data_IF_839764706502
#
_entry.id   IF_839764706502
#
_cell.length_a   1.000
_cell.length_b   1.000
_cell.length_c   1.000
_cell.angle_alpha   90.00
_cell.angle_beta   90.00
_cell.angle_gamma   90.00
#
_symmetry.space_group_name_H-M   'P 1'
#
loop_
_entity.id
_entity.type
_entity.pdbx_description
1 polymer ?
#
# COMPACT_ATOMS: atom_id res chain seq x y z
N UNK A 1 23.89 -1.66 -10.58
CA UNK A 1 23.16 -0.70 -9.78
C UNK A 1 22.21 -1.52 -9.24
N UNK A 2 21.77 -1.43 -8.33
CA UNK A 2 21.00 -2.47 -8.13
C UNK A 2 19.67 -1.64 -7.24
N UNK A 3 18.53 -1.48 -8.51
CA UNK A 3 17.56 -0.87 -7.91
C UNK A 3 16.55 -2.04 -7.43
N UNK A 4 16.83 -2.99 -7.00
CA UNK A 4 15.85 -4.35 -6.68
C UNK A 4 15.14 -3.97 -5.43
N UNK A 5 13.95 -3.87 -5.46
CA UNK A 5 12.92 -3.35 -4.53
C UNK A 5 12.45 -5.17 -4.08
N UNK A 6 14.09 -5.29 -3.15
CA UNK A 6 13.61 -7.09 -2.31
C UNK A 6 12.37 -6.95 -1.53
N UNK A 7 12.02 -8.08 -1.43
CA UNK A 7 11.08 -8.40 -0.43
C UNK A 7 10.97 -7.94 0.80
N UNK A 8 12.34 -8.11 1.47
CA UNK A 8 12.24 -6.88 2.77
C UNK A 8 11.67 -5.66 2.68
N UNK A 9 11.92 -5.16 1.72
CA UNK A 9 12.17 -3.59 1.31
C UNK A 9 10.07 -3.70 0.79
N UNK A 10 10.06 -4.56 0.29
CA UNK A 10 8.57 -4.73 -0.49
C UNK A 10 7.45 -5.05 0.67
N UNK A 11 7.94 -5.72 1.67
CA UNK A 11 7.16 -5.94 3.08
C UNK A 11 6.75 -4.69 3.90
N UNK A 12 8.00 -4.01 3.63
CA UNK A 12 8.45 -2.92 4.56
C UNK A 12 7.34 -2.01 4.12
N UNK A 13 7.03 -1.46 2.64
CA UNK A 13 6.78 -0.71 1.89
C UNK A 13 5.01 -1.24 1.89
N UNK A 14 4.42 -2.65 2.16
CA UNK A 14 2.95 -2.82 2.52
C UNK A 14 2.61 -2.75 3.59
N UNK A 15 3.93 -2.98 4.74
CA UNK A 15 3.36 -3.04 5.84
C UNK A 15 3.00 -1.30 6.28
N UNK A 16 3.68 -0.44 5.86
CA UNK A 16 3.32 0.67 5.90
C UNK A 16 1.91 1.61 5.35
N UNK A 17 1.97 0.90 3.90
CA UNK A 17 0.83 1.44 3.56
C UNK A 17 -0.51 0.67 4.18
N UNK A 18 -0.26 -0.40 4.55
CA UNK A 18 -1.42 -1.21 5.11
C UNK A 18 -2.04 -0.12 6.99
N UNK A 19 -1.16 0.79 7.31
CA UNK A 19 -0.85 1.29 8.46
C UNK A 19 -1.30 2.57 7.99
N UNK A 20 -0.80 3.09 7.09
CA UNK A 20 -1.38 4.53 7.15
C UNK A 20 -2.09 5.19 5.66
N UNK A 21 -2.54 3.95 4.75
CA UNK A 21 -3.38 4.26 3.75
C UNK A 21 -2.62 5.22 2.40
N UNK A 22 -1.28 5.23 2.57
CA UNK A 22 -0.41 6.19 1.78
C UNK A 22 0.58 5.58 1.52
N UNK A 23 0.93 5.74 -0.24
CA UNK A 23 1.66 5.51 -0.92
C UNK A 23 3.21 6.37 -0.65
N UNK A 24 2.59 7.51 -0.39
CA UNK A 24 3.91 7.87 -0.26
C UNK A 24 4.62 7.88 1.06
N UNK A 25 4.04 7.84 2.29
CA UNK A 25 4.51 7.04 3.50
C UNK A 25 4.81 5.74 3.10
N UNK A 26 4.55 4.78 2.64
CA UNK A 26 4.71 3.68 2.39
C UNK A 26 6.33 4.00 1.71
N UNK A 27 6.60 4.74 0.34
CA UNK A 27 7.70 4.43 0.04
C UNK A 27 8.84 5.48 1.04
N UNK A 28 8.64 6.28 1.79
CA UNK A 28 9.59 6.62 2.70
C UNK A 28 10.07 5.50 3.78
N UNK A 29 8.91 4.59 4.37
CA UNK A 29 8.95 3.64 5.23
C UNK A 29 10.44 2.71 4.25
N UNK A 30 10.27 2.59 3.00
CA UNK A 30 11.12 1.39 2.43
C UNK A 30 11.98 2.06 2.27
N UNK A 31 12.03 3.22 2.58
CA UNK A 31 13.23 4.57 1.93
C UNK A 31 13.37 4.09 0.30
N UNK A 32 12.37 3.74 -0.56
CA UNK A 32 12.47 3.73 -2.25
C UNK A 32 11.54 4.97 -2.87
N UNK A 33 11.75 5.44 -3.75
CA UNK A 33 11.14 6.52 -5.04
C UNK A 33 9.54 5.59 -4.78
N UNK A 34 9.08 6.81 -5.65
CA UNK A 34 7.48 6.33 -5.94
C UNK A 34 7.50 5.58 -7.17
N UNK A 35 8.87 6.05 -8.55
CA UNK A 35 8.76 5.46 -9.50
C UNK A 35 9.17 4.07 -9.40
N UNK A 36 10.07 3.66 -8.19
CA UNK A 36 10.90 2.25 -8.13
C UNK A 36 9.66 1.77 -7.40
N UNK A 37 8.92 1.77 -6.49
CA UNK A 37 7.32 1.17 -6.41
C UNK A 37 6.55 0.91 -7.21
N UNK A 38 5.95 1.64 -8.17
CA UNK A 38 5.30 1.48 -9.65
C UNK A 38 5.73 0.89 -10.39
N UNK A 39 6.82 1.36 -10.41
CA UNK A 39 7.99 0.15 -11.63
C UNK A 39 7.46 -1.29 -11.23
N UNK A 40 8.21 -1.79 -9.83
CA UNK A 40 7.98 -2.65 -9.13
C UNK A 40 6.71 -3.35 -9.52
N UNK A 41 5.36 -2.87 -9.23
CA UNK A 41 4.15 -2.91 -9.47
C UNK A 41 3.80 -3.28 -10.77
N UNK A 42 4.18 -2.80 -11.98
CA UNK A 42 4.10 -3.28 -13.18
C UNK A 42 4.69 -4.51 -13.45
N UNK A 43 5.70 -5.08 -12.81
CA UNK A 43 6.44 -6.19 -12.96
C UNK A 43 6.37 -7.40 -11.81
N UNK A 44 5.75 -7.10 -10.94
CA UNK A 44 5.50 -7.98 -10.39
C UNK A 44 4.25 -8.17 -9.73
N UNK A 45 3.14 -9.05 -10.20
CA UNK A 45 2.26 -9.68 -9.89
C UNK A 45 1.79 -10.02 -8.57
N UNK A 46 2.76 -10.25 -8.01
CA UNK A 46 2.11 -10.65 -6.62
C UNK A 46 2.52 -9.32 -5.92
N UNK A 47 3.13 -8.16 -6.20
CA UNK A 47 3.29 -7.15 -5.01
C UNK A 47 2.02 -6.14 -5.28
N UNK A 48 1.88 -6.72 -6.90
CA UNK A 48 0.50 -5.77 -7.32
C UNK A 48 -0.41 -5.81 -6.75
N UNK A 49 -0.76 -7.29 -6.51
CA UNK A 49 -1.72 -8.04 -5.95
C UNK A 49 -2.30 -7.41 -4.31
N UNK A 50 -1.23 -7.61 -3.84
CA UNK A 50 -1.11 -7.66 -1.93
C UNK A 50 -1.86 -6.14 -1.90
N UNK A 51 -0.63 -4.70 -3.10
CA UNK A 51 -0.86 -3.56 -2.88
C UNK A 51 -2.46 -3.46 -3.35
N UNK A 52 -3.13 -3.57 -4.26
CA UNK A 52 -4.30 -3.78 -4.39
C UNK A 52 -5.41 -4.05 -3.01
N UNK A 53 -4.90 -5.00 -2.59
CA UNK A 53 -6.19 -5.52 -1.58
C UNK A 53 -5.72 -4.77 -0.36
N UNK A 54 -4.48 -4.55 0.24
CA UNK A 54 -4.53 -3.20 1.27
C UNK A 54 -5.05 -2.00 0.86
N UNK A 55 -5.36 -1.75 -0.18
CA UNK A 55 -5.71 -0.07 -0.23
C UNK A 55 -7.35 -0.77 -0.52
N UNK A 56 -7.42 -1.76 -1.25
CA UNK A 56 -9.28 -1.73 -1.20
C UNK A 56 -9.36 -2.79 0.56
N UNK A 57 -8.94 -2.86 1.31
CA UNK A 57 -9.17 -2.91 2.54
C UNK A 57 -9.20 -1.96 3.06
N UNK A 58 -8.38 -0.98 3.53
CA UNK A 58 -8.30 0.51 4.11
C UNK A 58 -9.45 1.45 3.68
N UNK A 59 -9.99 1.41 2.16
CA UNK A 59 -10.96 1.77 1.47
C UNK A 59 -12.16 1.59 2.19
N UNK A 60 -12.43 0.18 2.34
CA UNK A 60 -13.58 -0.42 2.53
C UNK A 60 -13.65 -0.17 4.12
N UNK A 61 -12.52 -0.62 5.08
CA UNK A 61 -12.99 -0.06 6.26
C UNK A 61 -13.40 1.78 6.60
N UNK A 62 -13.01 2.36 6.12
CA UNK A 62 -13.23 3.86 5.85
C UNK A 62 -14.74 4.10 5.76
N UNK A 63 -14.95 2.99 4.46
CA UNK A 63 -16.43 3.81 3.77
C UNK A 63 -17.50 3.03 4.84
N UNK A 64 -17.35 1.65 5.18
CA UNK A 64 -17.95 1.52 6.46
C UNK A 64 -18.01 2.00 7.83
N UNK A 65 -17.13 3.01 8.18
CA UNK A 65 -17.25 3.66 9.05
C UNK A 65 -18.15 5.15 9.12
N UNK A 66 -17.91 5.50 7.82
CA UNK A 66 -19.00 6.46 7.64
C UNK A 66 -20.27 6.02 7.13
N UNK A 67 -20.42 4.71 6.98
CA UNK A 67 -22.31 4.12 6.79
C UNK A 67 -22.69 4.18 8.18
N UNK A 68 -21.44 3.88 9.48
CA UNK A 68 -22.01 3.30 10.59
C UNK A 68 -22.71 4.52 11.20
N UNK A 69 -22.21 5.60 10.80
CA UNK A 69 -22.07 6.97 11.35
C UNK A 69 -23.69 7.50 10.96
N UNK A 70 -24.09 7.13 9.63
CA UNK A 70 -24.90 7.37 9.18
C UNK A 70 -25.96 6.44 9.58
N UNK A 71 -26.38 5.42 10.06
CA UNK A 71 -26.98 4.45 10.33
C UNK A 71 -27.47 5.03 11.67
N UNK A 72 -26.68 5.35 12.71
CA UNK A 72 -26.81 6.28 14.19
C UNK A 72 -28.18 7.28 13.67
N UNK A 73 -27.81 7.73 12.70
CA UNK A 73 -28.97 8.99 12.54
C UNK A 73 -30.23 8.34 12.60
#
# INVERSE_FOLDING_TARGET
MNFNFKKPMQQKFLDALAASGSVERACEAANVSWQLAYRQRSHDAAFRASWADILADAFSRHVNGVALRRRVL
#
